data_IF_862885002851
#
_entry.id   IF_862885002851
#
_cell.length_a   1.000
_cell.length_b   1.000
_cell.length_c   1.000
_cell.angle_alpha   90.00
_cell.angle_beta   90.00
_cell.angle_gamma   90.00
#
_symmetry.space_group_name_H-M   'P 1'
#
loop_
_entity.id
_entity.type
_entity.pdbx_description
1 polymer ?
#
# COMPACT_ATOMS: atom_id res chain seq x y z
N UNK A 1 -43.96 21.19 3.71
CA UNK A 1 -42.62 21.39 3.23
C UNK A 1 -41.48 21.30 4.09
N UNK A 2 -41.41 21.69 5.51
CA UNK A 2 -40.56 21.16 6.75
C UNK A 2 -40.01 19.75 6.35
N UNK A 3 -41.40 18.53 6.52
CA UNK A 3 -41.09 17.41 7.16
C UNK A 3 -40.50 16.36 5.68
N UNK A 4 -40.84 17.18 4.36
CA UNK A 4 -40.14 16.91 3.19
C UNK A 4 -38.58 17.16 3.17
N UNK A 5 -38.06 18.03 3.80
CA UNK A 5 -36.58 19.03 3.80
C UNK A 5 -36.24 18.08 4.70
N UNK A 6 -36.62 17.67 5.67
CA UNK A 6 -35.72 16.47 6.84
C UNK A 6 -35.60 15.24 6.80
N UNK A 7 -36.95 14.47 5.44
CA UNK A 7 -36.67 13.27 5.08
C UNK A 7 -35.50 12.99 4.37
N UNK A 8 -35.53 14.22 3.45
CA UNK A 8 -34.36 14.39 2.34
C UNK A 8 -32.73 14.29 2.96
N UNK A 9 -32.80 14.75 3.88
CA UNK A 9 -31.22 15.65 4.88
C UNK A 9 -31.05 14.54 5.16
N UNK A 10 -32.00 13.38 5.74
CA UNK A 10 -32.03 11.86 6.28
C UNK A 10 -31.31 10.88 5.02
N UNK A 11 -32.21 10.51 4.23
CA UNK A 11 -32.16 9.78 3.43
C UNK A 11 -30.55 9.55 2.71
N UNK A 12 -29.85 11.26 2.40
CA UNK A 12 -28.67 11.46 2.03
C UNK A 12 -27.62 11.23 3.39
N UNK A 13 -27.60 11.59 4.35
CA UNK A 13 -27.05 11.22 5.50
C UNK A 13 -26.83 9.29 5.57
N UNK A 14 -27.97 8.68 5.30
CA UNK A 14 -27.78 7.40 5.33
C UNK A 14 -26.77 6.89 4.13
N UNK A 15 -27.01 7.54 2.94
CA UNK A 15 -26.56 7.45 1.68
C UNK A 15 -24.98 7.55 1.77
N UNK A 16 -24.48 9.01 2.70
CA UNK A 16 -23.34 8.99 2.90
C UNK A 16 -22.62 7.60 3.72
N UNK A 17 -23.07 7.36 4.58
CA UNK A 17 -22.82 6.35 6.11
C UNK A 17 -22.34 5.45 5.31
N UNK A 18 -23.71 4.97 4.57
CA UNK A 18 -23.45 3.79 3.83
C UNK A 18 -22.14 3.57 2.98
N UNK A 19 -22.21 5.01 1.90
CA UNK A 19 -21.06 4.88 1.15
C UNK A 19 -19.73 5.02 1.44
N UNK A 20 -19.52 5.65 2.79
CA UNK A 20 -18.20 5.17 3.99
C UNK A 20 -18.01 3.38 4.98
N UNK A 21 -19.16 3.32 5.26
CA UNK A 21 -19.27 1.92 5.89
C UNK A 21 -18.96 1.16 4.78
N UNK A 22 -18.93 1.20 3.33
CA UNK A 22 -18.97 0.29 1.95
C UNK A 22 -17.63 0.19 1.37
N UNK A 23 -17.05 1.45 1.41
CA UNK A 23 -15.45 1.61 1.52
C UNK A 23 -15.08 1.37 2.10
N UNK A 24 -14.83 1.24 3.60
CA UNK A 24 -13.86 0.78 4.48
C UNK A 24 -14.15 -0.69 4.11
N UNK A 25 -15.31 -1.27 4.44
CA UNK A 25 -15.14 -2.83 3.80
C UNK A 25 -14.33 -3.72 2.85
N UNK A 26 -14.95 -2.80 1.78
CA UNK A 26 -13.86 -3.07 0.84
C UNK A 26 -12.41 -3.00 1.25
N UNK A 27 -12.10 -2.21 1.88
CA UNK A 27 -10.55 -1.93 2.40
C UNK A 27 -9.94 -2.83 2.94
N UNK A 28 -10.65 -3.21 3.77
CA UNK A 28 -10.67 -3.94 5.34
C UNK A 28 -10.37 -5.70 3.46
N UNK A 29 -11.23 -5.80 2.93
CA UNK A 29 -11.02 -7.10 2.11
C UNK A 29 -9.95 -7.29 1.53
N UNK A 30 -8.98 -5.94 0.71
CA UNK A 30 -8.58 -5.84 -0.04
C UNK A 30 -7.52 -6.87 0.84
N UNK A 31 -7.30 -6.68 2.01
CA UNK A 31 -5.58 -7.24 2.76
C UNK A 31 -6.18 -8.45 3.41
N UNK A 32 -7.38 -8.76 2.49
CA UNK A 32 -7.80 -10.49 2.65
C UNK A 32 -7.14 -11.48 1.78
N UNK A 33 -6.87 -10.48 0.61
CA UNK A 33 -6.32 -11.11 -0.31
C UNK A 33 -5.21 -12.45 -0.30
N UNK A 34 -5.01 -13.21 -1.17
CA UNK A 34 -4.11 -13.85 -1.15
C UNK A 34 -2.58 -13.33 -1.39
N UNK A 35 -1.62 -13.90 -0.03
CA UNK A 35 -0.09 -12.76 -0.82
C UNK A 35 0.41 -13.78 -1.34
N UNK A 36 0.49 -14.79 -1.46
CA UNK A 36 1.53 -15.50 -2.13
C UNK A 36 1.95 -15.60 -3.65
N UNK A 37 0.89 -15.02 -4.55
CA UNK A 37 0.78 -15.02 -5.76
C UNK A 37 1.56 -13.19 -6.20
N UNK A 38 0.80 -12.32 -5.01
CA UNK A 38 1.70 -10.73 -4.97
C UNK A 38 3.04 -11.40 -4.77
N UNK A 39 3.30 -11.59 -4.16
CA UNK A 39 4.94 -11.59 -3.32
C UNK A 39 5.15 -12.60 -4.94
N UNK A 40 5.35 -13.67 -5.24
CA UNK A 40 5.99 -14.29 -6.49
C UNK A 40 6.04 -13.44 -7.25
N UNK A 41 4.70 -12.62 -8.21
CA UNK A 41 5.08 -11.26 -9.11
C UNK A 41 6.01 -10.74 -8.88
N UNK A 42 5.89 -9.42 -7.54
CA UNK A 42 6.95 -8.92 -6.83
C UNK A 42 8.88 -9.35 -6.64
N UNK A 43 8.44 -10.82 -6.48
CA UNK A 43 9.89 -11.43 -6.58
C UNK A 43 10.74 -11.44 -8.23
N UNK A 44 9.79 -11.73 -8.88
CA UNK A 44 9.93 -12.01 -10.32
C UNK A 44 10.26 -11.04 -10.85
N UNK A 45 9.79 -9.67 -10.78
CA UNK A 45 10.38 -8.45 -10.72
C UNK A 45 11.49 -7.76 -10.07
N UNK A 46 12.21 -8.66 -9.16
CA UNK A 46 13.11 -8.17 -8.79
C UNK A 46 14.68 -7.65 -9.71
N UNK A 47 14.87 -8.53 -10.10
CA UNK A 47 15.95 -8.04 -11.06
C UNK A 47 16.20 -7.08 -11.72
N UNK A 48 14.93 -6.89 -12.10
CA UNK A 48 14.74 -5.33 -12.88
C UNK A 48 14.54 -4.18 -12.19
N UNK A 49 13.63 -4.04 -10.84
CA UNK A 49 14.12 -3.27 -9.93
C UNK A 49 15.13 -2.77 -9.42
N UNK A 50 15.90 -3.96 -8.89
CA UNK A 50 17.74 -3.78 -8.84
C UNK A 50 18.32 -3.09 -9.56
N UNK A 51 17.95 -3.31 -10.94
CA UNK A 51 18.56 -2.46 -12.15
C UNK A 51 18.33 -1.30 -11.96
N UNK A 52 17.19 -0.69 -12.34
CA UNK A 52 16.45 0.27 -12.19
C UNK A 52 16.57 1.48 -11.13
N UNK A 53 16.51 0.96 -10.03
CA UNK A 53 16.64 1.64 -8.64
C UNK A 53 15.29 2.44 -8.49
N UNK A 54 15.50 3.45 -7.47
CA UNK A 54 14.47 4.28 -7.20
C UNK A 54 14.07 5.61 -8.48
N UNK A 55 15.14 5.90 -9.36
CA UNK A 55 14.77 6.42 -10.13
C UNK A 55 15.31 6.70 -11.85
N UNK A 56 14.70 5.52 -12.15
CA UNK A 56 15.71 5.37 -13.72
C UNK A 56 15.37 6.43 -14.73
N UNK A 57 16.12 6.64 -15.52
CA UNK A 57 15.97 7.59 -16.60
C UNK A 57 16.00 6.54 -17.95
N UNK A 58 15.11 6.53 -18.77
CA UNK A 58 15.47 5.58 -20.10
C UNK A 58 15.58 6.52 -21.40
N UNK A 59 15.65 7.98 -21.42
CA UNK A 59 16.59 8.76 -22.12
C UNK A 59 17.02 10.34 -21.41
N UNK A 60 17.42 10.64 -22.55
CA UNK A 60 18.89 12.11 -22.04
C UNK A 60 17.92 13.45 -21.71
N UNK A 61 16.29 13.12 -21.33
CA UNK A 61 15.27 13.96 -20.65
C UNK A 61 14.84 14.10 -20.00
N UNK A 62 14.79 14.86 -18.72
CA UNK A 62 14.19 14.65 -17.56
C UNK A 62 12.74 13.93 -17.33
N UNK A 63 12.25 14.12 -18.69
CA UNK A 63 10.45 13.78 -18.68
C UNK A 63 10.38 12.21 -18.75
N UNK A 64 11.65 11.44 -19.14
CA UNK A 64 11.75 10.12 -19.25
C UNK A 64 12.04 9.68 -17.76
N UNK A 65 12.28 10.12 -16.74
CA UNK A 65 12.19 10.03 -15.40
C UNK A 65 11.22 9.24 -14.66
N UNK A 66 11.51 7.59 -14.60
CA UNK A 66 10.17 7.19 -13.78
C UNK A 66 10.31 7.59 -12.24
N UNK A 67 9.41 7.26 -11.57
CA UNK A 67 9.30 7.09 -10.16
C UNK A 67 9.16 5.75 -9.46
N UNK A 68 10.21 4.73 -9.71
CA UNK A 68 10.39 3.88 -9.08
C UNK A 68 10.57 4.10 -7.45
N UNK A 69 10.70 5.02 -6.76
CA UNK A 69 10.71 5.22 -5.13
C UNK A 69 9.25 5.01 -4.68
N UNK A 70 8.57 5.06 -5.56
CA UNK A 70 6.82 5.46 -5.21
C UNK A 70 6.38 4.26 -5.78
N UNK A 71 6.84 3.61 -6.96
CA UNK A 71 6.43 2.00 -7.15
C UNK A 71 6.88 0.96 -6.26
N UNK A 72 8.15 0.88 -5.76
CA UNK A 72 8.90 0.12 -4.91
C UNK A 72 8.21 0.31 -3.80
N UNK A 73 7.39 1.05 -3.25
CA UNK A 73 6.86 1.78 -1.85
C UNK A 73 5.77 0.71 -1.87
N UNK A 74 4.92 1.13 -3.10
CA UNK A 74 3.42 0.52 -3.25
C UNK A 74 3.66 -1.07 -3.34
N UNK A 75 4.43 -1.40 -3.88
CA UNK A 75 4.69 -2.94 -4.16
C UNK A 75 5.07 -3.78 -2.78
N UNK A 76 5.48 -2.61 -1.99
CA UNK A 76 6.00 -3.11 -0.69
C UNK A 76 4.77 -3.48 0.27
N UNK A 77 4.36 -2.19 0.11
CA UNK A 77 2.67 -2.18 1.35
C UNK A 77 2.00 -3.33 0.32
N UNK A 78 1.29 -3.66 -1.30
CA UNK A 78 0.89 -4.37 -1.31
C UNK A 78 1.35 -6.35 -0.98
N UNK A 79 3.11 -6.19 -1.06
CA UNK A 79 3.43 -7.98 -0.75
C UNK A 79 4.02 -7.85 0.75
N UNK A 80 3.52 -6.60 1.63
CA UNK A 80 4.23 -7.05 3.03
C UNK A 80 3.27 -8.20 3.90
N UNK A 81 3.85 -8.37 4.91
CA UNK A 81 3.09 -9.37 5.91
C UNK A 81 2.26 -8.71 6.76
N UNK A 82 1.30 -8.89 7.38
CA UNK A 82 0.86 -8.37 8.58
C UNK A 82 1.48 -7.49 9.04
N UNK A 83 1.66 -6.50 9.50
CA UNK A 83 1.92 -5.68 10.34
C UNK A 83 2.01 -5.72 12.07
N UNK A 84 0.56 -5.47 12.38
CA UNK A 84 0.26 -5.63 13.22
C UNK A 84 -0.61 -6.69 13.62
N UNK A 85 -0.65 -7.99 12.92
CA UNK A 85 -1.22 -9.29 13.55
C UNK A 85 -2.94 -8.97 13.61
N UNK A 86 -3.27 -8.00 12.39
CA UNK A 86 -5.01 -7.16 12.14
C UNK A 86 -5.28 -7.13 11.01
N UNK A 87 -5.91 -7.95 10.41
CA UNK A 87 -6.15 -6.99 9.17
C UNK A 87 -6.98 -5.67 8.97
N UNK A 88 -7.58 -5.31 10.05
CA UNK A 88 -8.36 -4.33 10.19
C UNK A 88 -6.86 -3.18 10.36
N UNK A 89 -5.77 -3.38 11.24
CA UNK A 89 -5.31 -2.28 11.67
C UNK A 89 -4.44 -2.21 10.76
N UNK A 90 -3.56 -3.17 9.79
CA UNK A 90 -3.26 -3.12 8.75
C UNK A 90 -4.04 -2.17 7.28
N UNK A 91 -5.56 -2.59 7.16
CA UNK A 91 -6.28 -1.71 6.30
C UNK A 91 -6.62 -0.52 6.75
N UNK A 92 -5.94 0.48 7.95
CA UNK A 92 -6.16 1.04 8.18
C UNK A 92 -4.46 2.36 8.57
N UNK A 93 -3.80 1.64 8.53
CA UNK A 93 -2.16 1.70 8.94
C UNK A 93 -1.42 1.94 7.43
N UNK A 94 -1.79 0.55 6.75
CA UNK A 94 -0.85 0.50 5.44
C UNK A 94 0.59 0.59 5.33
N UNK A 95 0.67 -0.68 6.28
CA UNK A 95 2.62 -0.62 6.61
C UNK A 95 3.44 -1.48 5.05
N UNK A 96 4.00 -0.28 5.00
CA UNK A 96 5.26 -1.35 4.24
C UNK A 96 6.41 -1.67 4.95
N UNK A 97 7.20 -2.44 4.95
CA UNK A 97 8.81 -3.03 5.79
C UNK A 97 9.82 -2.01 5.87
N UNK A 98 10.68 -1.86 6.09
CA UNK A 98 11.67 -1.10 6.09
C UNK A 98 13.17 -1.83 6.96
N UNK A 99 13.95 -1.33 6.39
CA UNK A 99 15.27 -1.71 7.11
C UNK A 99 15.75 -1.00 8.30
N UNK A 100 16.29 -1.38 9.47
CA UNK A 100 16.57 -0.53 10.00
C UNK A 100 18.10 0.42 9.13
N UNK A 101 18.65 0.48 8.37
CA UNK A 101 19.89 1.12 7.59
C UNK A 101 19.19 1.63 6.53
N UNK A 102 20.16 2.99 6.57
CA UNK A 102 19.10 4.06 5.65
C UNK A 102 19.47 3.20 3.95
N UNK A 103 18.39 3.16 3.09
CA UNK A 103 18.33 2.60 1.66
C UNK A 103 17.57 3.08 0.84
N UNK A 104 17.32 2.54 0.03
CA UNK A 104 16.72 2.94 -1.54
C UNK A 104 15.43 2.19 -1.06
N UNK A 105 13.84 2.14 -1.54
CA UNK A 105 12.80 1.67 -1.53
C UNK A 105 12.96 0.36 -2.25
N UNK A 106 13.71 0.58 -3.28
CA UNK A 106 14.28 -1.14 -3.98
C UNK A 106 14.63 -1.96 -3.09
N UNK A 107 15.69 -1.59 -1.93
CA UNK A 107 16.45 -1.85 -1.08
C UNK A 107 15.22 -2.91 0.19
N UNK A 108 14.43 -1.88 0.53
CA UNK A 108 13.76 -2.15 1.37
C UNK A 108 12.64 -3.00 1.01
N UNK A 109 12.07 -2.93 -0.09
CA UNK A 109 11.52 -3.93 -0.82
C UNK A 109 12.07 -5.52 -1.20
N UNK A 110 13.06 -5.43 -1.67
CA UNK A 110 13.78 -6.96 -1.71
C UNK A 110 13.39 -7.37 0.08
N UNK A 111 14.23 -6.60 0.81
CA UNK A 111 14.61 -7.37 1.65
C UNK A 111 13.18 -7.52 2.81
N UNK A 112 11.92 -6.91 2.50
CA UNK A 112 10.99 -7.58 2.80
C UNK A 112 10.19 -8.50 2.22
N UNK A 113 10.89 -9.32 0.81
CA UNK A 113 10.38 -10.36 0.38
C UNK A 113 11.56 -11.15 1.28
N UNK A 114 12.67 -10.98 1.47
CA UNK A 114 13.57 -11.91 1.97
C UNK A 114 13.28 -12.56 3.63
N UNK A 115 12.86 -11.56 4.37
CA UNK A 115 12.56 -11.59 5.55
C UNK A 115 11.52 -12.94 5.93
N UNK A 116 12.25 -13.62 6.78
CA UNK A 116 11.82 -14.39 7.35
C UNK A 116 11.28 -14.56 8.34
N UNK A 117 10.86 -13.56 9.36
CA UNK A 117 10.59 -13.14 10.49
C UNK A 117 11.66 -13.40 11.34
N UNK A 118 12.86 -12.62 10.93
CA UNK A 118 14.61 -12.56 11.59
C UNK A 118 14.40 -11.32 12.55
N UNK A 119 13.17 -10.54 11.80
CA UNK A 119 13.92 -8.63 12.60
C UNK A 119 14.46 -7.69 12.20
N UNK A 120 14.93 -8.46 10.43
CA UNK A 120 15.97 -7.50 10.03
C UNK A 120 15.19 -6.15 9.42
N UNK A 121 13.54 -6.45 9.29
CA UNK A 121 12.70 -5.22 8.64
C UNK A 121 11.48 -4.54 9.78
N UNK A 122 10.83 -3.99 9.46
CA UNK A 122 10.17 -3.46 10.29
C UNK A 122 8.97 -2.59 9.83
N UNK A 123 7.49 -3.01 10.36
CA UNK A 123 6.16 -2.21 10.01
C UNK A 123 6.88 -0.46 10.27
N UNK A 124 6.66 0.14 8.91
CA UNK A 124 6.41 1.30 9.03
C UNK A 124 5.15 1.84 8.36
N UNK A 125 4.25 2.65 9.31
CA UNK A 125 3.01 3.44 8.77
C UNK A 125 3.09 4.35 7.63
N UNK A 126 2.17 3.97 6.41
CA UNK A 126 1.74 4.83 5.44
C UNK A 126 0.54 5.32 5.63
N UNK A 127 -0.51 5.68 6.81
CA UNK A 127 -1.36 5.63 6.68
C UNK A 127 -1.89 7.19 5.54
N UNK A 128 -1.32 8.17 5.82
CA UNK A 128 -1.89 9.17 4.88
C UNK A 128 -1.90 8.87 3.31
N UNK A 129 -1.42 7.78 2.51
CA UNK A 129 -1.00 7.92 1.08
C UNK A 129 -2.12 6.30 0.66
N UNK A 130 -2.94 6.91 1.54
CA UNK A 130 -4.18 5.52 1.31
C UNK A 130 -5.50 5.79 -0.14
N UNK A 131 -4.95 6.71 -0.60
CA UNK A 131 -6.04 7.36 -1.43
C UNK A 131 -5.45 7.17 -3.65
N UNK A 132 -4.09 6.03 -3.27
CA UNK A 132 -3.82 6.44 -4.86
C UNK A 132 -3.73 7.88 -5.27
#
# INVERSE_FOLDING_TARGET
MKKKVLKIGICASLQVLGAIALGFLLLVLVYTLPLTPIRQNVANALPMIEAEGDYPTWGMVTSTKLDGFTDHLMLNEASAESGYSSVILDALRNPHMVTEEEGSQAQNLEASLQDSGKGKVRAKDYARYWHG
#
